data_IF_911656051189
#
_entry.id   IF_911656051189
#
_cell.length_a   1.000
_cell.length_b   1.000
_cell.length_c   1.000
_cell.angle_alpha   90.00
_cell.angle_beta   90.00
_cell.angle_gamma   90.00
#
_symmetry.space_group_name_H-M   'P 1'
#
loop_
_entity.id
_entity.type
_entity.pdbx_description
1 polymer ?
#
# COMPACT_ATOMS: atom_id res chain seq x y z
N UNK A 1 -23.58 7.92 -34.08
CA UNK A 1 -23.80 7.26 -33.07
C UNK A 1 -22.11 6.29 -33.34
N UNK A 2 -21.01 6.39 -33.25
CA UNK A 2 -19.96 5.82 -32.92
C UNK A 2 -18.71 6.27 -31.66
N UNK A 3 -19.32 4.86 -30.84
CA UNK A 3 -18.76 4.84 -29.22
C UNK A 3 -17.70 4.87 -28.54
N UNK A 4 -17.30 5.60 -27.78
CA UNK A 4 -16.37 5.73 -27.21
C UNK A 4 -16.88 4.82 -25.90
N UNK A 5 -14.91 4.00 -25.38
CA UNK A 5 -14.11 4.54 -24.52
C UNK A 5 -12.75 3.41 -25.06
N UNK A 6 -11.82 3.46 -24.02
CA UNK A 6 -11.16 4.15 -22.59
C UNK A 6 -10.02 4.49 -23.00
N UNK A 7 -9.94 5.00 -21.49
CA UNK A 7 -8.21 5.50 -21.64
C UNK A 7 -7.98 4.97 -21.09
N UNK A 8 -6.70 4.13 -21.83
CA UNK A 8 -5.95 3.20 -21.10
C UNK A 8 -4.71 4.06 -20.30
N UNK A 9 -5.10 4.30 -19.58
CA UNK A 9 -4.46 4.51 -18.39
C UNK A 9 -3.36 3.54 -17.91
N UNK A 10 -2.61 3.38 -18.46
CA UNK A 10 -1.35 2.72 -17.83
C UNK A 10 -0.93 3.17 -16.71
N UNK A 11 -1.67 2.82 -15.73
CA UNK A 11 -1.13 2.81 -14.40
C UNK A 11 0.28 1.64 -14.19
N UNK A 12 1.06 2.44 -14.38
CA UNK A 12 2.74 2.37 -13.81
C UNK A 12 1.89 1.57 -12.13
N UNK A 13 1.72 0.75 -11.74
CA UNK A 13 1.69 0.56 -10.71
C UNK A 13 2.87 0.01 -10.07
N UNK A 14 3.48 1.21 -9.81
CA UNK A 14 4.61 0.69 -8.96
C UNK A 14 4.46 -0.45 -7.78
N UNK A 15 5.85 -1.24 -8.08
CA UNK A 15 5.44 -2.76 -7.20
C UNK A 15 6.27 -2.59 -6.40
N UNK A 16 6.21 -3.17 -5.14
CA UNK A 16 7.16 -3.52 -3.64
C UNK A 16 6.90 -4.76 -3.29
N UNK A 17 8.40 -5.29 -3.30
CA UNK A 17 8.67 -6.18 -2.48
C UNK A 17 8.35 -6.59 -0.97
N UNK A 18 7.12 -7.91 -1.05
CA UNK A 18 6.37 -8.13 0.38
C UNK A 18 7.52 -8.37 1.15
N UNK A 19 7.83 -8.03 2.11
CA UNK A 19 9.10 -8.39 3.60
C UNK A 19 8.67 -9.65 3.76
N UNK A 20 7.61 -10.30 4.11
CA UNK A 20 7.24 -11.82 4.56
C UNK A 20 7.23 -12.47 3.44
N UNK A 21 6.96 -12.56 2.34
CA UNK A 21 6.83 -14.00 0.96
C UNK A 21 7.51 -13.96 0.00
N UNK A 22 8.23 -12.41 0.06
CA UNK A 22 8.93 -11.83 -1.40
C UNK A 22 8.28 -11.74 -2.92
N UNK A 23 6.73 -11.79 -2.69
CA UNK A 23 6.08 -11.61 -3.83
C UNK A 23 5.93 -9.67 -3.93
N UNK A 24 6.35 -9.89 -5.45
CA UNK A 24 5.65 -8.30 -5.69
C UNK A 24 3.88 -8.22 -5.69
N UNK A 25 3.69 -6.88 -5.36
CA UNK A 25 2.55 -6.15 -4.64
C UNK A 25 2.53 -4.76 -4.77
N UNK A 26 1.39 -4.63 -5.29
CA UNK A 26 1.14 -2.98 -6.30
C UNK A 26 1.65 -2.10 -4.71
N UNK A 27 2.29 -1.11 -5.17
CA UNK A 27 2.82 0.06 -3.66
C UNK A 27 1.62 0.54 -3.96
N UNK A 28 1.18 1.46 -2.36
CA UNK A 28 0.09 1.43 -1.71
C UNK A 28 -1.34 0.14 -1.10
N UNK A 29 -0.91 -0.60 -1.78
CA UNK A 29 -1.78 -1.75 -1.08
C UNK A 29 -1.69 -1.91 0.09
N UNK A 30 -2.65 -2.10 1.04
CA UNK A 30 -2.93 -2.32 2.49
C UNK A 30 -2.24 -3.48 3.11
N UNK A 31 -2.12 -4.74 1.96
CA UNK A 31 -1.95 -6.02 2.33
C UNK A 31 -1.31 -6.85 1.31
N UNK A 32 -0.41 -7.63 1.18
CA UNK A 32 0.31 -8.23 0.27
C UNK A 32 -1.22 -9.32 0.09
N UNK A 33 -1.62 -9.76 -1.32
CA UNK A 33 -2.32 -10.53 -1.55
C UNK A 33 -1.91 -11.52 -2.59
N UNK A 34 -0.82 -11.91 -2.09
CA UNK A 34 -0.41 -13.71 -2.09
C UNK A 34 -0.48 -14.16 -0.78
N UNK A 35 0.22 -13.88 0.39
CA UNK A 35 -0.07 -13.95 1.34
C UNK A 35 -0.49 -13.55 2.71
N UNK A 36 -1.00 -12.08 2.55
CA UNK A 36 -2.20 -11.54 3.62
C UNK A 36 -1.58 -10.74 4.67
N UNK A 37 -0.08 -10.36 4.31
CA UNK A 37 0.64 -9.64 4.95
C UNK A 37 0.78 -8.01 5.09
N UNK A 38 0.25 -7.36 6.37
CA UNK A 38 -0.04 -6.03 6.06
C UNK A 38 1.56 -5.09 5.33
N UNK A 39 1.62 -4.27 4.45
CA UNK A 39 2.24 -3.14 3.89
C UNK A 39 2.02 -1.79 4.56
N UNK A 40 0.97 -1.65 4.44
CA UNK A 40 0.66 -0.50 5.37
C UNK A 40 0.28 -1.04 6.53
N UNK A 41 0.82 0.32 7.31
CA UNK A 41 0.63 0.69 8.84
C UNK A 41 0.02 1.71 8.97
N UNK A 42 -1.70 1.32 9.63
CA UNK A 42 -2.20 1.90 9.93
C UNK A 42 -2.20 2.14 11.00
N UNK A 43 -2.14 3.50 11.74
CA UNK A 43 -1.74 4.19 13.24
C UNK A 43 -3.34 3.73 14.21
N UNK A 44 -3.26 2.54 15.27
CA UNK A 44 -3.98 2.55 15.82
C UNK A 44 -4.62 3.67 16.57
N UNK A 45 -3.79 4.40 17.07
CA UNK A 45 -3.99 6.12 17.47
C UNK A 45 -5.00 7.26 16.71
N UNK A 46 -4.69 6.95 15.86
CA UNK A 46 -5.03 8.27 15.11
C UNK A 46 -5.79 7.38 13.94
N UNK A 47 -6.07 5.99 13.01
CA UNK A 47 -6.03 5.86 11.72
C UNK A 47 -5.45 6.26 10.71
N UNK A 48 -4.39 6.86 10.92
CA UNK A 48 -3.53 7.45 9.38
C UNK A 48 -2.33 6.55 8.84
N UNK A 49 -2.66 6.07 7.63
CA UNK A 49 -1.82 5.16 6.57
C UNK A 49 -0.58 6.06 7.02
N UNK A 50 0.97 5.00 7.30
CA UNK A 50 1.88 5.49 7.48
C UNK A 50 2.78 4.30 6.48
N UNK A 51 3.78 4.60 5.42
CA UNK A 51 4.36 4.12 4.85
C UNK A 51 4.91 2.56 5.33
N UNK A 52 5.09 1.61 4.50
CA UNK A 52 6.01 0.60 5.08
C UNK A 52 7.25 0.67 5.57
N UNK A 53 7.51 -0.08 6.70
CA UNK A 53 9.29 0.80 7.44
C UNK A 53 8.71 1.59 8.33
N UNK A 54 7.45 2.83 8.48
CA UNK A 54 7.77 3.56 9.57
C UNK A 54 7.49 3.25 10.64
N UNK A 55 8.83 3.14 11.84
CA UNK A 55 8.86 3.20 13.05
C UNK A 55 7.60 4.10 13.63
N UNK A 56 7.22 5.29 14.06
CA UNK A 56 6.63 6.14 14.18
C UNK A 56 5.12 6.68 12.90
N UNK A 57 4.09 7.08 13.46
CA UNK A 57 3.44 7.83 12.74
C UNK A 57 3.36 9.15 11.91
N UNK A 58 3.18 9.20 11.43
CA UNK A 58 3.87 10.44 10.17
C UNK A 58 3.02 11.74 10.73
N UNK A 59 1.67 11.04 11.33
CA UNK A 59 0.69 12.10 11.64
C UNK A 59 0.70 12.76 13.19
N UNK A 60 0.59 11.63 13.92
CA UNK A 60 0.62 11.75 15.08
C UNK A 60 1.51 11.65 16.36
N UNK A 61 2.86 10.47 15.76
CA UNK A 61 3.75 10.77 16.29
C UNK A 61 4.36 9.27 17.10
N UNK A 62 2.63 8.28 17.41
CA UNK A 62 2.84 7.06 18.03
C UNK A 62 3.54 5.68 17.05
N UNK A 63 4.29 5.33 17.97
CA UNK A 63 4.79 4.13 17.68
C UNK A 63 4.08 3.22 16.67
N UNK A 64 4.59 2.53 15.63
CA UNK A 64 3.60 1.45 15.19
C UNK A 64 4.25 0.23 15.20
N UNK A 65 5.38 -0.03 15.92
CA UNK A 65 6.23 -1.14 15.97
C UNK A 65 7.17 -1.47 15.29
#
# INVERSE_FOLDING_TARGET
MVEIPAATQSTVVEQIICPSCKNSVAKGSNFCNNCGAKLQFICSKCGNNNPENSKFCNSCGFTLG
#
